data_IF_239620750269
#
_entry.id   IF_239620750269
#
_cell.length_a   1.000
_cell.length_b   1.000
_cell.length_c   1.000
_cell.angle_alpha   90.00
_cell.angle_beta   90.00
_cell.angle_gamma   90.00
#
_symmetry.space_group_name_H-M   'P 1'
#
loop_
_entity.id
_entity.type
_entity.pdbx_description
1 polymer ?
#
# COMPACT_ATOMS: atom_id res chain seq x y z
N UNK A 1 -29.32 3.27 0.61
CA UNK A 1 -29.16 4.05 0.91
C UNK A 1 -27.43 4.41 -0.43
N UNK A 2 -27.78 5.23 -0.95
CA UNK A 2 -26.39 5.30 -1.88
C UNK A 2 -25.52 5.81 -1.60
N UNK A 3 -24.07 4.62 -1.34
CA UNK A 3 -23.51 4.66 -0.92
C UNK A 3 -22.26 5.68 -1.94
N UNK A 4 -22.98 5.93 -2.72
CA UNK A 4 -21.77 6.95 -3.59
C UNK A 4 -21.24 8.17 -3.06
N UNK A 5 -22.20 8.19 -2.17
CA UNK A 5 -21.95 10.06 -2.22
C UNK A 5 -20.82 10.49 -1.15
N UNK A 6 -20.35 8.99 -0.33
CA UNK A 6 -19.09 8.62 0.33
C UNK A 6 -18.38 8.28 -0.16
N UNK A 7 -18.23 7.59 -1.25
CA UNK A 7 -16.92 6.85 -1.62
C UNK A 7 -15.87 7.86 -2.39
N UNK A 8 -16.45 9.31 -2.35
CA UNK A 8 -14.60 10.34 -2.78
C UNK A 8 -14.48 10.58 -1.43
N UNK A 9 -12.55 10.39 -0.82
CA UNK A 9 -11.86 10.91 -0.29
C UNK A 9 -11.55 12.35 -0.31
N UNK A 10 -12.08 13.63 0.18
CA UNK A 10 -12.00 15.16 -0.27
C UNK A 10 -10.51 15.88 0.38
N UNK A 11 -9.94 15.07 0.85
CA UNK A 11 -8.68 15.63 1.53
C UNK A 11 -7.04 15.07 0.95
N UNK A 12 -6.37 15.66 0.13
CA UNK A 12 -5.30 15.11 0.10
C UNK A 12 -4.53 14.65 1.13
N UNK A 13 -3.70 13.81 1.00
CA UNK A 13 -3.18 12.89 2.20
C UNK A 13 -1.41 12.83 1.97
N UNK A 14 -0.72 12.98 2.90
CA UNK A 14 1.09 12.80 2.69
C UNK A 14 1.60 11.10 2.93
N UNK A 15 1.71 10.77 1.59
CA UNK A 15 2.64 9.41 1.99
C UNK A 15 3.95 9.40 1.76
N UNK A 16 4.32 8.57 2.03
CA UNK A 16 5.96 8.30 1.60
C UNK A 16 6.48 6.86 0.94
N UNK A 17 7.44 7.47 0.59
CA UNK A 17 7.89 5.59 -0.06
C UNK A 17 9.53 5.86 0.38
N UNK A 18 9.91 4.47 0.54
CA UNK A 18 11.40 4.24 0.93
C UNK A 18 11.87 3.47 -0.19
N UNK A 19 13.08 4.07 -0.78
CA UNK A 19 13.36 3.21 -2.06
C UNK A 19 15.69 4.03 -2.00
N UNK A 20 15.99 3.53 -3.23
CA UNK A 20 17.41 4.60 -3.32
C UNK A 20 17.27 5.80 -3.44
N UNK A 21 18.50 6.49 -2.90
CA UNK A 21 18.35 7.84 -3.03
C UNK A 21 19.01 8.35 -4.47
N UNK A 22 19.08 7.39 -5.53
CA UNK A 22 19.08 8.15 -6.83
C UNK A 22 17.47 7.82 -7.13
N UNK A 23 16.68 7.17 -7.15
CA UNK A 23 15.59 7.06 -7.20
C UNK A 23 14.77 8.35 -6.95
N UNK A 24 14.81 8.53 -5.24
CA UNK A 24 14.27 10.16 -4.78
C UNK A 24 15.40 11.22 -5.77
N UNK A 25 16.33 11.09 -5.93
CA UNK A 25 16.84 12.40 -6.94
C UNK A 25 16.51 12.46 -7.64
N UNK A 26 15.94 11.62 -8.35
CA UNK A 26 15.20 11.09 -10.34
C UNK A 26 13.68 11.79 -10.05
N UNK A 27 13.18 11.45 -8.88
CA UNK A 27 11.77 11.80 -8.66
C UNK A 27 11.60 13.00 -8.24
N UNK A 28 11.89 13.42 -7.65
CA UNK A 28 11.77 15.42 -7.12
C UNK A 28 12.34 15.93 -7.99
N UNK A 29 13.67 15.61 -8.89
CA UNK A 29 13.98 16.41 -10.17
C UNK A 29 12.96 16.45 -11.03
N UNK A 30 12.09 15.97 -11.25
CA UNK A 30 10.91 15.57 -12.10
C UNK A 30 11.39 14.48 -13.52
N UNK A 31 12.39 13.66 -13.07
CA UNK A 31 13.16 13.19 -13.93
C UNK A 31 12.81 11.79 -15.12
N UNK A 32 11.92 10.90 -13.32
CA UNK A 32 10.96 10.29 -13.54
C UNK A 32 10.49 10.33 -12.33
N UNK A 33 9.12 8.87 -12.75
CA UNK A 33 8.16 8.85 -11.49
C UNK A 33 8.96 7.54 -11.22
N UNK A 34 7.68 7.54 -9.74
CA UNK A 34 7.55 6.21 -9.22
C UNK A 34 7.04 4.94 -9.99
N UNK A 35 7.84 3.73 -10.02
CA UNK A 35 7.17 2.39 -10.72
C UNK A 35 6.71 1.62 -10.08
N UNK A 36 5.39 1.55 -10.62
CA UNK A 36 4.12 0.28 -9.90
C UNK A 36 4.53 -1.05 -9.83
N UNK A 37 4.78 -1.13 -8.51
CA UNK A 37 4.69 -2.62 -8.37
C UNK A 37 3.98 -3.59 -8.48
N UNK A 38 4.46 -4.88 -9.36
CA UNK A 38 3.55 -5.50 -10.08
C UNK A 38 3.84 -7.20 -9.50
N UNK A 39 4.42 -7.05 -7.96
CA UNK A 39 4.39 -8.21 -7.67
C UNK A 39 3.28 -9.48 -6.85
N UNK A 40 2.99 -10.32 -7.54
CA UNK A 40 1.83 -11.72 -6.89
C UNK A 40 1.71 -11.41 -5.40
N UNK A 41 2.69 -11.36 -4.91
CA UNK A 41 2.69 -11.08 -3.11
C UNK A 41 2.47 -9.54 -2.30
N UNK A 42 2.30 -8.70 -3.40
CA UNK A 42 2.40 -6.98 -2.60
C UNK A 42 0.71 -7.07 -2.25
N UNK A 43 0.53 -6.40 -1.07
CA UNK A 43 -0.28 -6.72 -0.29
C UNK A 43 -1.61 -5.97 -0.85
N UNK A 44 -1.98 -5.16 -1.39
CA UNK A 44 -2.85 -4.13 -1.69
C UNK A 44 -2.79 -4.32 -3.06
N UNK A 45 -2.05 -5.39 -4.02
CA UNK A 45 -2.73 -5.36 -5.67
C UNK A 45 -1.14 -4.70 -6.10
N UNK A 46 -1.50 -4.55 -7.94
CA UNK A 46 -0.21 -3.24 -8.49
C UNK A 46 -1.02 -2.45 -8.28
N UNK A 47 0.81 -1.46 -7.82
CA UNK A 47 0.37 -0.05 -7.40
C UNK A 47 1.65 0.36 -7.51
N UNK A 48 1.57 1.94 -6.44
CA UNK A 48 2.97 2.52 -5.97
C UNK A 48 2.54 2.71 -4.33
N UNK A 49 3.25 2.08 -4.02
CA UNK A 49 2.83 2.02 -2.33
C UNK A 49 3.77 2.93 -1.40
N UNK A 50 2.63 3.77 -0.47
CA UNK A 50 3.08 4.81 0.20
C UNK A 50 2.45 4.30 1.63
N UNK A 51 3.64 5.03 2.73
CA UNK A 51 3.15 4.85 4.51
C UNK A 51 2.21 5.98 4.76
N UNK A 52 1.24 5.88 5.29
CA UNK A 52 0.74 7.17 5.04
C UNK A 52 1.16 8.04 6.52
N UNK A 53 1.62 9.43 6.22
CA UNK A 53 1.88 10.59 7.36
C UNK A 53 3.41 9.23 8.29
N UNK A 54 3.51 8.44 7.63
CA UNK A 54 5.02 7.78 8.60
C UNK A 54 6.24 7.41 7.65
N UNK A 55 6.93 8.60 7.49
CA UNK A 55 8.22 8.76 7.14
C UNK A 55 9.00 7.68 8.01
N UNK A 56 9.16 7.59 9.35
CA UNK A 56 9.85 6.18 9.61
C UNK A 56 10.25 4.99 9.22
N UNK A 57 8.79 4.80 8.69
CA UNK A 57 8.17 3.26 8.59
C UNK A 57 8.66 2.92 6.72
N UNK A 58 8.11 4.23 6.61
CA UNK A 58 8.90 4.30 5.08
C UNK A 58 10.62 4.10 5.13
N UNK A 59 11.37 4.50 5.78
CA UNK A 59 12.69 4.55 6.25
C UNK A 59 13.19 3.12 6.21
N UNK A 60 12.50 2.59 7.47
CA UNK A 60 12.77 1.25 7.96
C UNK A 60 12.54 0.49 7.01
N UNK A 61 11.81 0.36 6.03
CA UNK A 61 11.33 -0.72 5.15
C UNK A 61 12.76 -0.11 4.15
N UNK A 62 13.27 1.00 3.72
CA UNK A 62 14.49 0.56 2.72
C UNK A 62 16.00 0.35 3.04
N UNK A 63 15.74 0.77 4.46
CA UNK A 63 17.16 -0.12 5.28
C UNK A 63 16.82 -1.66 5.76
N UNK A 64 15.43 -2.36 5.85
CA UNK A 64 15.82 -3.43 5.23
C UNK A 64 15.68 -4.11 4.30
N UNK A 65 15.50 -3.48 3.17
CA UNK A 65 15.05 -3.38 1.88
C UNK A 65 16.83 -4.25 1.34
N UNK A 66 17.76 -2.65 1.71
CA UNK A 66 19.03 -2.72 1.33
C UNK A 66 19.78 -3.48 2.13
N UNK A 67 19.56 -4.35 3.07
CA UNK A 67 19.99 -5.57 3.81
C UNK A 67 20.06 -7.05 2.82
N UNK A 68 19.45 -7.08 1.98
CA UNK A 68 18.96 -8.14 1.39
C UNK A 68 20.30 -8.52 0.26
N UNK A 69 20.57 -9.88 0.14
CA UNK A 69 22.13 -9.86 -0.84
C UNK A 69 21.41 -9.38 -2.31
N UNK A 70 20.45 -9.59 -3.10
CA UNK A 70 19.94 -8.64 -4.26
C UNK A 70 19.57 -7.46 -4.41
N UNK A 71 19.85 -6.55 -3.41
CA UNK A 71 19.02 -5.63 -3.10
C UNK A 71 19.51 -4.16 -4.21
N UNK A 72 18.46 -3.60 -5.05
CA UNK A 72 18.77 -2.50 -5.73
C UNK A 72 18.92 -1.12 -4.54
N UNK A 73 18.74 -1.49 -3.92
CA UNK A 73 18.72 0.01 -2.47
C UNK A 73 20.34 0.23 -2.11
N UNK A 74 21.04 0.64 -2.68
CA UNK A 74 22.55 0.65 -2.22
C UNK A 74 22.32 2.17 -0.99
N UNK A 75 21.91 3.06 -0.81
CA UNK A 75 21.65 3.82 0.01
C UNK A 75 20.39 4.59 0.24
N UNK A 76 19.85 4.00 1.13
CA UNK A 76 18.11 4.42 1.83
C UNK A 76 17.64 5.08 1.96
N UNK A 77 16.75 5.66 1.05
CA UNK A 77 16.43 7.08 0.96
C UNK A 77 14.66 7.10 1.72
N UNK A 78 13.80 8.39 1.27
CA UNK A 78 12.78 8.25 1.05
C UNK A 78 12.11 9.49 0.85
N UNK A 79 11.22 9.51 -0.30
CA UNK A 79 10.48 10.13 -0.74
C UNK A 79 9.31 10.49 -0.50
N UNK A 80 8.86 11.90 0.20
CA UNK A 80 7.34 12.26 0.59
C UNK A 80 6.36 12.50 -0.97
N UNK A 81 5.41 11.82 -0.97
CA UNK A 81 4.21 12.58 -2.29
C UNK A 81 2.92 12.97 -1.18
N UNK A 82 2.44 13.81 -2.19
CA UNK A 82 0.69 14.76 -2.22
C UNK A 82 0.04 13.51 -3.03
N UNK A 83 -1.08 13.26 -2.24
CA UNK A 83 -1.71 11.68 -2.81
C UNK A 83 -3.09 12.70 -2.48
N UNK A 84 -4.25 12.71 -4.10
CA UNK A 84 -5.31 12.65 -3.89
C UNK A 84 -5.81 11.33 -4.17
N UNK A 85 -6.88 10.46 -2.82
CA UNK A 85 -7.03 9.17 -2.71
C UNK A 85 -8.08 8.42 -4.26
N UNK A 86 -8.80 10.05 -5.01
CA UNK A 86 -9.52 9.79 -5.90
C UNK A 86 -10.79 8.74 -5.86
N UNK A 87 -11.08 7.46 -6.55
CA UNK A 87 -11.57 6.53 -6.21
C UNK A 87 -11.18 5.47 -5.32
N UNK A 88 -11.48 5.81 -3.89
CA UNK A 88 -10.11 4.48 -2.87
C UNK A 88 -11.40 3.72 -2.37
N UNK A 89 -10.62 2.34 -2.45
CA UNK A 89 -11.33 0.91 -2.43
C UNK A 89 -10.26 1.21 -0.70
N UNK A 90 -10.80 1.40 0.04
CA UNK A 90 -11.18 2.24 1.23
C UNK A 90 -11.32 0.51 2.31
N UNK A 91 -9.95 0.11 2.73
CA UNK A 91 -10.83 -1.58 3.34
C UNK A 91 -10.67 -1.13 5.07
N UNK A 92 -10.82 -0.09 5.32
CA UNK A 92 -11.01 0.43 6.94
C UNK A 92 -12.94 0.49 7.18
N UNK A 93 -13.49 0.89 5.69
CA UNK A 93 -15.12 0.89 5.64
C UNK A 93 -15.61 -0.66 5.26
N UNK A 94 -16.40 -0.39 6.19
CA UNK A 94 -16.97 -1.92 6.40
C UNK A 94 -17.76 -2.14 4.74
N UNK A 95 -18.29 -1.45 4.40
CA UNK A 95 -18.93 -1.70 3.20
C UNK A 95 -17.76 -2.60 2.02
N UNK A 96 -16.48 -1.83 1.92
CA UNK A 96 -15.41 -1.91 1.03
C UNK A 96 -14.90 -3.77 1.54
N UNK A 97 -14.93 -4.05 2.84
CA UNK A 97 -14.76 -5.26 3.35
C UNK A 97 -15.61 -6.73 2.83
N UNK A 98 -17.09 -5.56 2.61
CA UNK A 98 -18.06 -6.66 2.27
C UNK A 98 -17.67 -7.21 0.40
N UNK A 99 -17.34 -6.11 -0.31
CA UNK A 99 -16.71 -5.98 -1.34
C UNK A 99 -15.99 -7.02 -1.78
N UNK A 100 -14.82 -6.82 -0.81
CA UNK A 100 -13.76 -7.62 -0.77
C UNK A 100 -13.86 -9.03 -0.37
N UNK A 101 -14.89 -9.34 0.11
CA UNK A 101 -15.47 -10.56 1.16
C UNK A 101 -16.05 -11.41 -0.64
N UNK A 102 -16.97 -10.94 -1.37
CA UNK A 102 -17.95 -11.28 -2.70
C UNK A 102 -16.58 -11.24 -3.62
N UNK A 103 -15.81 -10.53 -3.61
CA UNK A 103 -14.68 -11.14 -4.68
C UNK A 103 -13.87 -12.11 -4.19
N UNK A 104 -13.19 -12.25 -3.02
CA UNK A 104 -12.73 -13.56 -3.00
C UNK A 104 -13.62 -15.00 -3.20
N UNK A 105 -15.41 -14.52 -2.44
CA UNK A 105 -15.89 -15.83 -3.03
C UNK A 105 -15.62 -15.98 -4.54
N UNK A 106 -15.87 -15.19 -5.18
CA UNK A 106 -16.15 -15.13 -7.09
C UNK A 106 -14.89 -16.13 -7.48
N UNK A 107 -13.69 -15.35 -6.82
CA UNK A 107 -12.25 -16.10 -7.26
C UNK A 107 -12.31 -17.34 -6.91
N UNK A 108 -12.83 -17.82 -5.86
CA UNK A 108 -12.79 -19.15 -4.94
C UNK A 108 -13.76 -20.00 -6.46
N UNK A 109 -14.55 -19.42 -6.86
CA UNK A 109 -15.44 -20.23 -8.16
C UNK A 109 -14.76 -21.06 -9.01
N UNK A 110 -13.80 -19.23 -9.70
CA UNK A 110 -12.77 -19.58 -10.82
C UNK A 110 -11.83 -20.79 -10.71
N UNK A 111 -11.61 -20.53 -9.26
CA UNK A 111 -10.29 -21.21 -9.12
C UNK A 111 -10.55 -23.14 -9.19
N UNK A 112 -11.99 -23.13 -8.33
CA UNK A 112 -12.27 -24.40 -8.51
C UNK A 112 -12.74 -25.13 -9.54
N UNK A 113 -13.52 -24.25 -10.37
CA UNK A 113 -13.72 -24.45 -11.79
C UNK A 113 -12.48 -24.59 -13.01
N UNK A 114 -11.81 -23.89 -12.28
CA UNK A 114 -10.62 -24.39 -13.15
C UNK A 114 -9.59 -25.64 -12.67
N UNK A 115 -10.04 -26.07 -11.59
CA UNK A 115 -8.66 -26.82 -11.24
C UNK A 115 -7.71 -26.48 -10.59
N UNK A 116 -7.23 -25.19 -10.32
CA UNK A 116 -5.98 -24.13 -9.99
C UNK A 116 -6.11 -24.22 -8.35
N UNK A 117 -5.20 -24.63 -7.69
CA UNK A 117 -5.08 -24.23 -6.00
C UNK A 117 -5.34 -22.76 -5.87
N UNK A 118 -5.61 -22.19 -5.10
CA UNK A 118 -5.86 -21.04 -4.03
C UNK A 118 -4.42 -20.53 -3.80
N UNK A 119 -3.86 -19.36 -4.21
CA UNK A 119 -2.48 -19.15 -3.54
C UNK A 119 -2.94 -18.57 -2.09
N UNK A 120 -1.93 -18.95 -1.52
CA UNK A 120 -1.89 -18.63 0.12
C UNK A 120 -0.97 -17.76 0.70
N UNK A 121 -1.63 -17.16 1.79
CA UNK A 121 -0.31 -16.08 2.38
C UNK A 121 0.36 -16.94 3.66
N UNK A 122 2.24 -16.99 3.24
CA UNK A 122 3.00 -17.59 3.78
C UNK A 122 3.91 -16.83 4.48
N UNK A 123 4.52 -16.44 5.82
CA UNK A 123 4.90 -16.21 6.86
C UNK A 123 6.94 -16.32 5.68
N UNK A 124 7.87 -15.71 6.41
CA UNK A 124 9.50 -15.99 5.88
C UNK A 124 10.19 -16.13 7.11
N UNK A 125 10.44 -17.17 7.22
CA UNK A 125 11.42 -17.60 7.81
C UNK A 125 10.68 -18.10 9.28
N UNK A 126 10.64 -17.98 10.51
CA UNK A 126 10.16 -17.92 11.55
C UNK A 126 9.33 -16.54 11.90
N UNK A 127 9.05 -15.87 10.81
CA UNK A 127 8.51 -14.60 11.44
C UNK A 127 6.69 -14.97 12.12
N UNK A 128 5.92 -14.22 12.58
CA UNK A 128 4.77 -14.90 12.99
C UNK A 128 3.95 -13.81 11.78
N UNK A 129 4.37 -13.13 11.10
CA UNK A 129 3.47 -12.24 10.41
C UNK A 129 3.45 -12.52 8.74
N UNK A 130 2.24 -12.48 8.37
CA UNK A 130 2.05 -13.12 6.53
C UNK A 130 2.87 -12.26 5.75
N UNK A 131 4.29 -12.11 5.72
CA UNK A 131 4.65 -11.13 4.82
C UNK A 131 4.84 -11.55 3.46
N UNK A 132 4.14 -12.81 2.74
CA UNK A 132 3.73 -13.23 1.38
C UNK A 132 2.91 -13.05 1.04
N UNK A 133 2.39 -12.03 1.09
CA UNK A 133 0.49 -11.86 0.86
C UNK A 133 -0.10 -12.61 -0.41
N UNK A 134 0.01 -13.54 -1.15
CA UNK A 134 -0.53 -13.55 -2.51
C UNK A 134 -2.04 -14.21 -2.21
N UNK A 135 -2.42 -14.21 -1.32
CA UNK A 135 -4.05 -14.35 -1.44
C UNK A 135 -4.53 -13.33 -1.25
N UNK A 136 -4.04 -12.31 -0.30
CA UNK A 136 -4.88 -11.11 -0.07
C UNK A 136 -4.41 -10.20 -1.58
N UNK A 137 -3.37 -10.38 -2.10
CA UNK A 137 -2.65 -9.85 -3.24
C UNK A 137 -4.01 -10.23 -4.85
N UNK A 138 -4.57 -11.20 -4.55
CA UNK A 138 -5.09 -12.00 -5.88
C UNK A 138 -6.58 -11.50 -5.46
N UNK A 139 -6.88 -11.50 -4.43
CA UNK A 139 -8.55 -10.93 -4.00
C UNK A 139 -8.87 -9.71 -4.00
N UNK A 140 -7.33 -8.64 -3.60
CA UNK A 140 -7.61 -7.20 -4.15
C UNK A 140 -7.55 -7.13 -5.86
N UNK A 141 -6.89 -8.06 -6.43
CA UNK A 141 -6.67 -7.55 -7.63
C UNK A 141 -8.24 -8.19 -8.78
N UNK A 142 -8.50 -9.43 -8.01
CA UNK A 142 -9.84 -9.34 -8.45
C UNK A 142 -10.74 -8.51 -7.84
N UNK A 143 -10.98 -7.91 -7.09
CA UNK A 143 -11.80 -6.76 -6.76
C UNK A 143 -11.67 -5.31 -7.68
N UNK A 144 -10.59 -5.25 -7.96
CA UNK A 144 -10.34 -4.24 -8.88
C UNK A 144 -10.54 -4.58 -10.28
N UNK A 145 -10.40 -5.50 -10.97
CA UNK A 145 -11.08 -6.17 -12.21
C UNK A 145 -12.36 -6.45 -12.69
N UNK A 146 -13.19 -6.61 -11.15
CA UNK A 146 -14.47 -6.80 -11.48
C UNK A 146 -15.16 -5.65 -11.65
N UNK A 147 -14.54 -4.52 -11.20
CA UNK A 147 -15.26 -3.06 -11.66
C UNK A 147 -14.90 -2.36 -13.07
N UNK A 148 -13.51 -2.87 -13.80
CA UNK A 148 -13.20 -2.60 -14.86
C UNK A 148 -13.61 -3.41 -16.35
N UNK A 149 -14.47 -4.71 -15.84
CA UNK A 149 -15.12 -5.82 -16.54
C UNK A 149 -16.78 -5.17 -16.70
N UNK A 150 -16.82 -4.61 -15.35
CA UNK A 150 -18.66 -3.98 -15.37
C UNK A 150 -18.70 -2.93 -16.39
N UNK A 151 -17.75 -1.72 -16.54
CA UNK A 151 -17.52 -0.67 -17.19
C UNK A 151 -18.00 0.73 -16.02
N UNK A 152 -17.71 -0.04 -14.83
CA UNK A 152 -17.61 0.51 -13.83
C UNK A 152 -16.39 1.37 -13.74
N UNK A 153 -16.47 2.83 -12.97
CA UNK A 153 -15.19 3.80 -12.62
C UNK A 153 -14.36 2.66 -11.69
N UNK A 154 -12.97 2.37 -12.52
CA UNK A 154 -12.30 2.11 -11.69
C UNK A 154 -11.52 2.51 -10.83
N UNK A 155 -11.05 2.07 -9.21
CA UNK A 155 -10.59 2.40 -8.10
C UNK A 155 -9.27 3.08 -8.80
N UNK A 156 -8.91 4.37 -8.16
CA UNK A 156 -7.64 5.05 -8.49
C UNK A 156 -6.62 4.40 -6.90
N UNK A 157 -7.07 4.15 -6.14
CA UNK A 157 -5.81 3.73 -5.09
C UNK A 157 -6.93 2.54 -3.95
N UNK A 158 -6.07 1.80 -3.68
CA UNK A 158 -6.07 1.06 -1.99
C UNK A 158 -5.85 1.52 -1.05
N UNK A 159 -6.10 1.58 -0.07
CA UNK A 159 -6.11 1.71 1.49
C UNK A 159 -6.60 1.04 2.43
N UNK A 160 -5.23 0.66 3.64
CA UNK A 160 -5.98 -0.09 4.73
C UNK A 160 -4.67 0.03 6.24
N UNK A 161 -5.39 -0.18 6.81
CA UNK A 161 -4.30 -0.32 8.16
C UNK A 161 -4.13 -1.47 8.16
N UNK A 162 -2.23 -1.78 8.37
CA UNK A 162 -1.78 -3.28 8.32
C UNK A 162 -1.43 -3.13 10.05
N UNK A 163 -1.86 -4.32 10.71
CA UNK A 163 -0.92 -4.48 11.94
C UNK A 163 0.05 -5.75 11.67
N UNK A 164 1.40 -5.41 12.17
CA UNK A 164 2.43 -5.39 12.00
C UNK A 164 3.32 -5.83 13.17
N UNK A 165 3.87 -6.87 13.28
CA UNK A 165 5.53 -6.50 14.54
C UNK A 165 5.29 -7.29 15.93
N UNK A 166 6.02 -7.56 16.26
CA UNK A 166 5.33 -7.62 18.36
C UNK A 166 4.35 -6.83 18.77
N UNK A 167 3.89 -7.53 19.86
CA UNK A 167 2.97 -6.96 20.62
C UNK A 167 4.02 -5.54 21.27
N UNK A 168 3.53 -4.47 21.43
CA UNK A 168 4.19 -3.16 22.25
C UNK A 168 4.54 -3.87 23.58
N UNK A 169 3.35 -4.41 24.01
CA UNK A 169 3.49 -5.00 25.85
C UNK A 169 2.75 -6.44 25.58
N UNK A 170 2.65 -6.84 26.75
CA UNK A 170 2.34 -8.56 26.61
C UNK A 170 0.90 -8.46 26.87
N UNK A 171 0.18 -9.27 25.61
CA UNK A 171 -1.60 -8.98 25.74
C UNK A 171 -2.00 -7.54 24.92
N UNK A 172 -0.83 -6.89 24.25
CA UNK A 172 -1.65 -5.56 23.90
C UNK A 172 -2.30 -5.60 22.34
N UNK A 173 -3.16 -4.68 21.97
CA UNK A 173 -3.75 -4.54 20.79
C UNK A 173 -3.02 -4.12 19.44
N UNK A 174 -1.93 -3.41 20.21
CA UNK A 174 -0.88 -2.54 19.47
C UNK A 174 0.34 -3.18 18.94
N UNK A 175 0.64 -3.10 17.43
CA UNK A 175 2.01 -3.93 17.17
C UNK A 175 2.97 -2.71 16.96
N UNK A 176 3.90 -3.22 17.03
CA UNK A 176 5.17 -2.29 16.58
C UNK A 176 5.21 -1.30 15.33
N UNK A 177 4.87 -2.38 14.13
CA UNK A 177 5.03 -1.69 13.02
C UNK A 177 3.14 -1.32 12.28
N UNK A 178 2.53 -0.95 13.42
CA UNK A 178 1.11 -0.89 12.71
C UNK A 178 1.08 0.71 12.17
N UNK A 179 0.96 0.65 10.87
CA UNK A 179 0.76 1.63 9.95
C UNK A 179 -0.39 1.49 8.84
N UNK A 180 -0.92 2.97 8.44
CA UNK A 180 -1.90 3.10 7.21
C UNK A 180 -0.59 3.08 5.95
N UNK A 181 -1.27 2.04 5.07
CA UNK A 181 -0.43 1.53 3.32
C UNK A 181 -1.75 2.27 2.31
N UNK A 182 -1.19 3.18 1.62
CA UNK A 182 -1.49 3.42 0.30
C UNK A 182 -1.03 2.46 -1.15
N UNK A 183 -1.59 2.06 -1.66
CA UNK A 183 -1.53 1.83 -2.92
C UNK A 183 -2.25 2.89 -4.20
N UNK A 184 -1.48 3.36 -4.55
CA UNK A 184 -2.08 4.26 -5.84
C UNK A 184 -2.04 3.42 -7.29
N UNK A 185 -3.33 2.96 -7.70
CA UNK A 185 -3.30 2.39 -8.73
C UNK A 185 -3.02 3.25 -10.15
N UNK A 186 -4.00 4.65 -9.79
CA UNK A 186 -3.89 5.78 -10.56
C UNK A 186 -2.89 6.52 -10.38
N UNK A 187 -1.16 6.99 -11.13
CA UNK A 187 -0.56 7.64 -10.98
C UNK A 187 -0.88 9.22 -11.30
N UNK A 188 -2.16 9.40 -12.14
CA UNK A 188 -2.54 10.69 -11.85
C UNK A 188 -3.15 11.03 -9.96
N UNK A 189 -3.26 10.22 -9.21
CA UNK A 189 -3.38 10.60 -7.87
C UNK A 189 -2.54 11.70 -7.24
N UNK A 190 -0.99 11.12 -7.84
CA UNK A 190 -0.01 12.28 -7.13
C UNK A 190 0.35 13.05 -7.44
N UNK A 191 -0.16 13.98 -6.51
CA UNK A 191 0.10 15.73 -7.29
C UNK A 191 1.39 16.31 -7.16
N UNK A 192 2.17 15.45 -6.61
CA UNK A 192 3.67 15.64 -6.66
C UNK A 192 4.66 15.22 -5.61
N UNK A 193 5.84 15.36 -5.61
CA UNK A 193 6.73 14.40 -5.08
C UNK A 193 7.94 15.37 -4.15
N UNK A 194 7.85 15.85 -3.07
CA UNK A 194 9.16 16.28 -1.87
C UNK A 194 10.11 15.27 -1.47
N UNK A 195 11.02 15.91 -1.11
CA UNK A 195 12.05 15.79 0.00
C UNK A 195 11.77 16.15 1.15
N UNK A 196 11.26 14.87 2.01
CA UNK A 196 11.17 15.30 3.95
C UNK A 196 12.10 16.38 4.17
N UNK A 197 11.62 17.33 5.22
CA UNK A 197 12.30 18.28 5.56
C UNK A 197 12.52 17.97 6.93
N UNK A 198 13.54 18.45 7.42
CA UNK A 198 13.72 18.34 8.77
C UNK A 198 13.53 19.84 9.65
N UNK A 199 12.92 19.74 11.10
CA UNK A 199 12.51 20.79 12.25
C UNK A 199 13.12 21.84 11.79
N UNK A 200 12.60 22.94 11.62
CA UNK A 200 13.46 24.30 11.77
C UNK A 200 13.04 24.49 13.41
N UNK A 201 14.51 24.04 14.26
CA UNK A 201 14.55 24.51 15.51
C UNK A 201 13.99 25.91 16.27
N UNK A 202 13.91 27.36 15.32
CA UNK A 202 14.33 28.38 15.58
C UNK A 202 12.05 28.61 15.95
N UNK A 203 11.37 27.75 15.76
CA UNK A 203 9.81 27.40 15.79
C UNK A 203 9.75 26.44 16.28
N UNK A 204 8.33 26.74 17.48
CA UNK A 204 7.19 25.35 17.86
C UNK A 204 7.05 24.62 16.71
N UNK A 205 7.11 22.79 17.18
CA UNK A 205 6.82 21.90 15.95
C UNK A 205 4.68 22.41 15.95
N UNK A 206 4.14 22.48 15.20
CA UNK A 206 2.59 22.67 15.39
C UNK A 206 1.99 21.51 15.76
#
# INVERSE_FOLDING_TARGET
MDKSLYSRRSNLVIGFHGCDKSVVDAVVAGKTDLLSCTNDYDWLGNGIYFWENNEERAWQWAKDLAKRKNSQIKEPAVVGAIIDLGYCFDLTDSTYLQELKAAYEAMVTVYKESGIELPKNTSIGNATDLLIRKLDCAVVQTALTYKQDANAHPYDSVKVVFWEGQELCPNAGFREKNHIQICVCNPNCIKGYFLPRGINQDYPNP
#
